data_IF_158531827107
#
_entry.id   IF_158531827107
#
_cell.length_a   1.000
_cell.length_b   1.000
_cell.length_c   1.000
_cell.angle_alpha   90.00
_cell.angle_beta   90.00
_cell.angle_gamma   90.00
#
_symmetry.space_group_name_H-M   'P 1'
#
loop_
_entity.id
_entity.type
_entity.pdbx_description
1 polymer ?
#
# COMPACT_ATOMS: atom_id res chain seq x y z
N UNK A 1 18.67 5.42 -19.44
CA UNK A 1 18.16 4.86 -18.20
C UNK A 1 17.15 6.02 -18.06
N UNK A 2 15.63 5.92 -18.70
CA UNK A 2 14.96 6.57 -18.03
C UNK A 2 14.59 6.91 -16.68
N UNK A 3 14.88 7.60 -16.15
CA UNK A 3 14.90 7.69 -14.04
C UNK A 3 13.21 7.60 -14.07
N UNK A 4 12.51 6.80 -13.45
CA UNK A 4 11.07 7.09 -13.01
C UNK A 4 10.96 7.93 -12.29
N UNK A 5 10.07 8.54 -12.17
CA UNK A 5 9.44 9.91 -11.28
C UNK A 5 8.93 9.17 -9.91
N UNK A 6 9.81 8.64 -9.15
CA UNK A 6 9.48 8.21 -8.01
C UNK A 6 9.30 9.09 -6.86
N UNK A 7 8.08 9.83 -5.97
CA UNK A 7 8.29 10.87 -4.81
C UNK A 7 8.66 9.91 -3.48
N UNK A 8 8.33 10.67 -2.55
CA UNK A 8 8.71 9.78 -1.35
C UNK A 8 7.37 9.27 -0.32
N UNK A 9 6.23 8.78 -1.02
CA UNK A 9 5.12 8.20 -0.80
C UNK A 9 4.96 7.07 -1.66
N UNK A 10 5.74 7.15 -2.39
CA UNK A 10 5.94 5.59 -3.42
C UNK A 10 6.69 4.41 -2.57
N UNK A 11 6.82 3.56 -3.13
CA UNK A 11 7.08 2.23 -2.50
C UNK A 11 6.44 0.94 -3.43
N UNK A 12 6.38 -0.53 -2.98
CA UNK A 12 6.41 -1.19 -3.32
C UNK A 12 5.71 -2.55 -1.74
N UNK A 13 4.57 -3.29 -2.05
CA UNK A 13 4.15 -4.22 -1.03
C UNK A 13 5.00 -5.48 -0.67
N UNK A 14 6.60 -5.36 -0.28
CA UNK A 14 7.63 -5.90 0.02
C UNK A 14 7.84 -5.64 1.52
N UNK A 15 8.21 -6.66 2.24
CA UNK A 15 8.27 -6.90 3.70
C UNK A 15 9.63 -7.89 3.60
N UNK A 16 10.47 -7.91 4.77
CA UNK A 16 11.04 -8.94 5.48
C UNK A 16 10.28 -9.77 5.70
N UNK A 17 10.43 -11.18 4.67
CA UNK A 17 10.21 -12.22 5.07
C UNK A 17 10.24 -12.95 6.64
N UNK A 18 9.59 -13.20 7.71
CA UNK A 18 9.81 -14.06 8.59
C UNK A 18 10.38 -15.54 8.34
N UNK A 19 11.01 -16.06 8.92
CA UNK A 19 10.91 -17.78 8.98
C UNK A 19 10.10 -18.27 8.93
N UNK A 20 9.27 -19.23 8.46
CA UNK A 20 8.44 -20.15 8.65
C UNK A 20 6.93 -19.36 8.48
N UNK A 21 6.94 -18.29 7.70
CA UNK A 21 5.60 -17.37 7.22
C UNK A 21 4.56 -18.46 6.78
N UNK A 22 5.61 -19.38 5.89
CA UNK A 22 4.95 -20.15 5.14
C UNK A 22 4.26 -21.26 5.98
N UNK A 23 4.41 -21.20 7.35
CA UNK A 23 4.11 -22.73 8.35
C UNK A 23 3.14 -22.10 9.31
N UNK A 24 3.05 -21.04 9.48
CA UNK A 24 1.61 -20.15 10.35
C UNK A 24 0.81 -20.36 10.44
N UNK A 25 0.08 -21.57 11.36
CA UNK A 25 -1.05 -22.30 12.19
C UNK A 25 -2.21 -20.71 11.43
N UNK A 26 -2.14 -19.91 11.16
CA UNK A 26 -3.54 -19.31 11.13
C UNK A 26 -3.31 -17.66 11.04
N UNK A 27 -3.98 -17.02 10.47
CA UNK A 27 -3.79 -15.61 10.34
C UNK A 27 -2.97 -14.80 11.46
N UNK A 28 -3.67 -15.38 12.73
CA UNK A 28 -3.26 -14.15 13.85
C UNK A 28 -1.69 -14.48 14.01
N UNK A 29 -1.36 -15.93 14.09
CA UNK A 29 -0.50 -16.77 13.79
C UNK A 29 0.89 -16.00 12.91
N UNK A 30 0.62 -15.64 11.80
CA UNK A 30 1.72 -15.14 10.73
C UNK A 30 1.75 -13.31 11.09
N UNK A 31 0.47 -12.73 11.23
CA UNK A 31 0.36 -11.81 11.97
C UNK A 31 1.43 -10.84 13.27
N UNK A 32 1.52 -12.35 14.09
CA UNK A 32 2.25 -12.20 15.30
C UNK A 32 3.79 -12.46 14.71
N UNK A 33 4.33 -13.38 13.85
CA UNK A 33 5.55 -13.43 13.25
C UNK A 33 6.09 -12.18 12.46
N UNK A 34 5.39 -11.91 11.73
CA UNK A 34 5.70 -10.12 10.84
C UNK A 34 5.82 -9.21 12.07
N UNK A 35 4.97 -9.00 13.16
CA UNK A 35 5.12 -7.86 13.74
C UNK A 35 6.38 -8.58 14.79
N UNK A 36 7.11 -9.36 15.01
CA UNK A 36 8.27 -10.00 15.45
C UNK A 36 9.37 -9.54 15.05
N UNK A 37 9.51 -10.03 13.71
CA UNK A 37 10.06 -10.03 12.89
C UNK A 37 10.22 -8.42 11.94
N UNK A 38 9.33 -7.76 12.02
CA UNK A 38 9.32 -6.38 11.07
C UNK A 38 10.57 -5.28 11.93
N UNK A 39 10.86 -5.01 11.01
CA UNK A 39 12.09 -4.01 11.01
C UNK A 39 11.65 -2.22 10.63
N UNK A 40 11.81 -1.72 11.65
CA UNK A 40 11.32 -0.02 11.56
C UNK A 40 12.13 0.24 10.19
N UNK A 41 11.32 1.31 9.10
CA UNK A 41 12.40 2.36 8.23
C UNK A 41 13.13 1.27 7.41
N UNK A 42 12.45 0.06 7.30
CA UNK A 42 13.71 -0.70 6.48
C UNK A 42 12.75 -1.13 5.34
N UNK A 43 13.43 -1.57 4.41
CA UNK A 43 12.81 -1.76 3.07
C UNK A 43 13.92 -2.70 2.34
N UNK A 44 13.09 -4.10 1.96
CA UNK A 44 13.85 -5.13 1.02
C UNK A 44 14.42 -4.98 -0.09
N UNK A 45 14.99 -3.86 -0.62
CA UNK A 45 15.57 -3.43 -2.00
C UNK A 45 15.85 -4.86 -2.59
N UNK A 46 16.62 -6.10 -1.87
CA UNK A 46 16.71 -7.30 -2.43
C UNK A 46 15.33 -7.76 -2.92
N UNK A 47 14.46 -7.67 -2.37
CA UNK A 47 13.12 -8.03 -3.12
C UNK A 47 12.77 -7.52 -4.36
N UNK A 48 13.18 -6.25 -5.06
CA UNK A 48 12.72 -5.69 -6.11
C UNK A 48 13.56 -6.09 -7.31
N UNK A 49 12.74 -6.09 -8.32
CA UNK A 49 13.14 -6.52 -9.27
C UNK A 49 13.82 -5.67 -10.31
N UNK A 50 14.90 -6.02 -11.29
CA UNK A 50 16.49 -5.16 -11.81
C UNK A 50 15.74 -4.29 -12.64
N UNK A 51 14.55 -4.81 -13.52
CA UNK A 51 13.75 -4.09 -14.40
C UNK A 51 12.47 -3.26 -13.60
N UNK A 52 12.27 -1.78 -13.16
CA UNK A 52 10.97 -1.85 -12.57
C UNK A 52 10.06 -1.11 -13.65
N UNK A 53 11.22 -0.80 -14.81
CA UNK A 53 9.66 0.05 -15.60
C UNK A 53 9.21 -1.69 -16.40
N UNK A 54 9.80 -2.43 -16.60
CA UNK A 54 8.94 -3.58 -17.37
C UNK A 54 8.20 -4.30 -16.22
N UNK A 55 8.60 -4.07 -14.75
CA UNK A 55 7.41 -4.37 -13.57
C UNK A 55 6.40 -3.76 -13.43
N UNK A 56 6.25 -2.37 -13.83
CA UNK A 56 5.32 -2.03 -13.29
C UNK A 56 3.96 -1.73 -14.62
N UNK A 57 4.93 -1.77 -15.91
CA UNK A 57 3.86 -2.63 -17.39
C UNK A 57 3.11 -3.56 -17.10
N UNK A 58 3.32 -4.36 -15.69
CA UNK A 58 2.41 -5.70 -15.87
C UNK A 58 2.09 -5.70 -14.53
N UNK A 59 1.85 -4.40 -14.21
CA UNK A 59 1.03 -4.12 -12.19
C UNK A 59 -0.08 -4.53 -12.27
N UNK A 60 -0.73 -5.41 -11.98
CA UNK A 60 -2.05 -5.99 -11.64
C UNK A 60 -2.84 -4.73 -10.59
N UNK A 61 -2.00 -4.57 -10.07
CA UNK A 61 -2.49 -4.09 -8.74
C UNK A 61 -2.20 -3.04 -7.87
N UNK A 62 -2.35 -1.45 -7.47
CA UNK A 62 -1.61 -0.89 -6.74
C UNK A 62 -2.53 -0.64 -5.23
N UNK A 63 -1.86 -0.38 -4.50
CA UNK A 63 -2.19 -0.29 -2.89
C UNK A 63 -2.13 1.59 -3.31
N UNK A 64 -3.95 1.88 -2.28
CA UNK A 64 -3.69 3.40 -2.54
C UNK A 64 -3.75 4.02 -0.71
N UNK A 65 -3.37 4.68 -0.73
CA UNK A 65 -3.42 5.14 0.64
C UNK A 65 -3.90 6.52 0.77
N UNK A 66 -4.37 7.11 2.21
CA UNK A 66 -4.53 8.48 2.07
C UNK A 66 -3.91 9.41 1.50
N UNK A 67 -2.96 9.60 2.52
CA UNK A 67 -1.52 10.85 2.42
C UNK A 67 -0.66 10.61 3.49
N UNK A 68 0.31 11.05 3.53
CA UNK A 68 1.87 11.13 4.23
C UNK A 68 1.37 11.53 5.52
N UNK A 69 1.20 10.94 6.59
CA UNK A 69 0.98 11.84 7.87
C UNK A 69 2.92 12.72 7.85
N UNK A 70 2.80 13.11 9.20
CA UNK A 70 3.99 14.12 9.41
C UNK A 70 5.28 13.72 10.06
N UNK A 71 5.48 12.22 9.73
CA UNK A 71 6.52 11.51 9.91
C UNK A 71 7.24 11.47 8.56
N UNK A 72 6.46 11.90 7.80
CA UNK A 72 7.54 11.96 6.12
C UNK A 72 8.55 13.13 6.17
N UNK A 73 8.59 13.78 6.91
CA UNK A 73 9.72 14.51 6.84
C UNK A 73 11.08 14.73 6.99
N UNK A 74 10.54 13.21 8.44
CA UNK A 74 11.82 12.27 8.63
C UNK A 74 12.86 11.62 7.47
N UNK A 75 11.76 11.47 6.78
CA UNK A 75 12.28 9.89 5.82
C UNK A 75 13.69 10.61 4.68
N UNK A 76 14.55 10.08 3.93
CA UNK A 76 15.69 10.38 3.13
C UNK A 76 15.00 10.64 1.86
N UNK A 77 15.07 11.45 1.57
CA UNK A 77 14.92 11.49 -0.19
C UNK A 77 15.40 10.23 -0.99
N UNK A 78 14.44 9.54 -1.32
CA UNK A 78 15.17 7.96 -2.09
C UNK A 78 14.34 6.67 -1.87
N UNK A 79 14.48 6.48 -0.28
CA UNK A 79 14.18 5.27 0.03
C UNK A 79 13.07 4.71 0.38
N UNK A 80 12.71 3.75 -0.66
CA UNK A 80 11.29 3.37 -0.26
C UNK A 80 10.96 3.23 1.24
N UNK A 81 10.37 2.94 1.57
CA UNK A 81 9.91 2.42 2.89
C UNK A 81 8.87 2.00 3.03
N UNK A 82 8.29 0.92 3.50
CA UNK A 82 7.18 0.09 4.36
C UNK A 82 6.21 1.00 4.77
N UNK A 83 5.60 1.77 3.53
CA UNK A 83 4.66 2.81 3.71
C UNK A 83 4.68 3.64 4.78
N UNK A 84 4.74 3.49 5.97
CA UNK A 84 4.69 4.72 7.05
C UNK A 84 6.02 4.20 7.79
N UNK A 85 6.97 3.18 7.56
CA UNK A 85 8.13 3.18 8.00
C UNK A 85 8.54 2.95 9.26
N UNK A 86 7.45 3.21 10.49
CA UNK A 86 7.96 3.36 11.88
C UNK A 86 7.23 2.23 12.45
N UNK A 87 7.05 1.36 13.25
CA UNK A 87 6.93 0.09 14.07
C UNK A 87 5.51 0.99 14.63
N UNK A 88 4.75 1.88 14.84
CA UNK A 88 4.06 2.60 15.57
C UNK A 88 2.51 2.33 14.35
N UNK A 89 2.93 2.67 13.49
CA UNK A 89 1.86 2.27 12.14
C UNK A 89 1.33 1.32 12.18
N UNK A 90 1.91 0.08 12.51
CA UNK A 90 1.23 -1.05 12.12
C UNK A 90 1.87 -1.85 11.31
N UNK A 91 2.56 -1.62 9.96
CA UNK A 91 2.56 -1.49 8.62
C UNK A 91 2.79 -3.09 8.97
N UNK A 92 3.55 -4.35 9.40
CA UNK A 92 3.20 -5.25 9.65
C UNK A 92 2.09 -5.90 9.60
N UNK A 93 1.04 -5.37 9.76
CA UNK A 93 -0.21 -6.36 9.95
C UNK A 93 -0.63 -6.50 8.51
N UNK A 94 -0.62 -5.51 7.60
CA UNK A 94 -0.93 -5.07 5.83
C UNK A 94 0.34 -6.16 5.27
N UNK A 95 1.52 -6.02 6.48
CA UNK A 95 2.04 -7.14 5.23
C UNK A 95 1.69 -9.01 5.31
N UNK A 96 1.25 -9.19 6.68
CA UNK A 96 0.95 -10.35 6.97
C UNK A 96 -0.43 -10.90 6.06
N UNK A 97 -1.02 -10.12 5.86
CA UNK A 97 -2.55 -9.87 5.24
C UNK A 97 -2.33 -10.39 3.36
N UNK A 98 -1.34 -9.17 3.05
CA UNK A 98 -0.92 -9.30 1.92
C UNK A 98 0.25 -10.62 1.51
N UNK A 99 1.22 -10.53 2.36
CA UNK A 99 2.05 -12.09 2.20
C UNK A 99 1.14 -13.59 1.53
N UNK A 100 2.02 -13.97 0.59
CA UNK A 100 1.20 -15.10 -0.15
C UNK A 100 -0.37 -14.45 -1.17
N UNK A 101 0.00 -13.30 -1.41
CA UNK A 101 -1.13 -13.01 -2.54
C UNK A 101 -0.47 -12.43 -3.58
N UNK A 102 -1.37 -12.06 -4.48
CA UNK A 102 -1.34 -11.10 -6.09
C UNK A 102 -0.83 -9.57 -5.53
N UNK A 103 -1.22 -8.95 -3.95
CA UNK A 103 -1.01 -8.12 -3.70
C UNK A 103 0.47 -7.65 -3.39
N UNK A 104 1.53 -9.41 -3.21
CA UNK A 104 2.72 -8.99 -2.50
C UNK A 104 3.34 -8.36 -3.83
N UNK A 105 4.13 -7.31 -3.76
CA UNK A 105 4.90 -6.66 -4.68
C UNK A 105 4.43 -5.92 -5.35
N UNK A 106 3.46 -5.49 -4.91
CA UNK A 106 2.26 -4.27 -5.53
C UNK A 106 2.95 -3.13 -5.29
N UNK A 107 2.85 -2.07 -6.73
CA UNK A 107 2.97 -0.96 -6.18
C UNK A 107 1.85 0.04 -5.13
N UNK A 108 2.04 0.60 -4.68
CA UNK A 108 1.90 1.38 -2.99
C UNK A 108 2.84 3.15 -3.54
N UNK A 109 1.37 4.05 -3.37
CA UNK A 109 1.39 5.19 -3.32
C UNK A 109 0.11 5.99 -2.40
N UNK A 110 -0.06 7.08 -2.10
CA UNK A 110 -0.85 7.74 -1.23
C UNK A 110 -1.86 8.26 -2.42
N UNK A 111 -3.30 8.88 -2.08
CA UNK A 111 -3.67 9.54 -2.86
C UNK A 111 -3.97 10.87 -3.16
N UNK A 112 -3.00 11.74 -1.71
CA UNK A 112 -2.34 12.70 -1.98
C UNK A 112 -1.29 12.97 -1.19
N UNK A 113 -0.28 14.00 -2.08
CA UNK A 113 0.95 14.29 -1.37
C UNK A 113 0.96 15.22 -0.42
N UNK A 114 -0.37 15.52 0.19
CA UNK A 114 -0.43 16.42 1.74
C UNK A 114 -0.08 15.72 2.66
N UNK A 115 0.92 16.21 2.94
CA UNK A 115 1.66 15.94 4.60
C UNK A 115 0.78 16.67 5.72
N UNK A 116 -0.08 15.91 6.42
CA UNK A 116 -0.69 15.92 7.85
C UNK A 116 -1.48 14.35 8.60
N UNK A 117 -1.15 14.48 9.35
CA UNK A 117 -1.43 13.22 10.07
C UNK A 117 -2.98 13.91 10.52
N UNK A 118 -3.56 14.97 10.17
CA UNK A 118 -5.02 14.22 10.08
C UNK A 118 -5.68 14.63 8.49
N UNK A 119 -6.60 12.93 8.39
CA UNK A 119 -7.08 13.27 6.97
C UNK A 119 -8.65 14.04 6.81
N UNK A 120 -9.07 14.99 7.73
CA UNK A 120 -9.86 15.71 7.73
C UNK A 120 -9.35 17.31 7.10
N UNK A 121 -7.93 17.86 7.30
CA UNK A 121 -7.44 18.88 6.62
C UNK A 121 -6.96 18.32 5.47
N UNK A 122 -7.09 16.83 4.29
CA UNK A 122 -6.89 16.57 2.98
C UNK A 122 -8.24 16.76 2.55
N UNK A 123 -8.20 17.25 1.29
CA UNK A 123 -8.87 17.28 0.00
C UNK A 123 -9.08 16.40 -0.98
N UNK A 124 -9.30 15.50 -0.36
CA UNK A 124 -9.44 14.28 -1.13
C UNK A 124 -10.45 14.36 -2.45
N UNK A 125 -10.66 15.18 -3.71
CA UNK A 125 -11.31 16.02 -4.67
C UNK A 125 -10.83 15.53 -6.08
N UNK A 126 -11.68 15.64 -7.29
CA UNK A 126 -11.34 15.01 -8.40
C UNK A 126 -10.13 15.34 -9.02
N UNK A 127 -9.54 16.48 -8.76
CA UNK A 127 -8.05 16.84 -9.22
C UNK A 127 -7.28 16.04 -8.70
N UNK A 128 -7.30 15.55 -7.61
CA UNK A 128 -6.02 14.90 -6.61
C UNK A 128 -6.18 13.39 -7.37
N UNK A 129 -7.42 12.56 -7.67
CA UNK A 129 -8.07 11.49 -8.25
C UNK A 129 -7.25 11.35 -9.61
N UNK A 130 -7.42 12.75 -10.30
CA UNK A 130 -6.87 12.35 -11.86
C UNK A 130 -5.42 12.59 -11.86
N UNK A 131 -4.71 13.49 -10.68
CA UNK A 131 -2.87 13.61 -10.47
C UNK A 131 -3.08 12.73 -10.26
N UNK A 132 -3.29 11.72 -9.28
CA UNK A 132 -2.92 10.06 -9.19
C UNK A 132 -3.30 9.21 -10.46
N UNK A 133 -4.03 8.97 -11.46
CA UNK A 133 -4.28 8.50 -12.72
C UNK A 133 -3.04 8.99 -13.47
N UNK A 134 -2.80 10.00 -13.78
CA UNK A 134 -1.66 10.72 -14.79
C UNK A 134 -0.50 10.14 -14.03
N UNK A 135 -0.59 9.98 -12.91
CA UNK A 135 1.23 9.54 -11.94
C UNK A 135 1.22 8.25 -12.47
N UNK A 136 0.09 7.12 -12.62
CA UNK A 136 0.26 5.69 -12.78
C UNK A 136 0.79 5.85 -14.20
N UNK A 137 -0.14 6.81 -15.13
CA UNK A 137 -0.05 6.22 -16.61
C UNK A 137 1.46 6.69 -16.54
N UNK A 138 2.13 7.80 -16.56
CA UNK A 138 3.39 7.87 -16.28
C UNK A 138 5.06 7.08 -15.83
N UNK A 139 3.63 6.33 -15.18
CA UNK A 139 5.03 4.95 -14.38
C UNK A 139 4.47 3.93 -15.46
N UNK A 140 3.72 4.00 -16.10
CA UNK A 140 3.59 2.72 -17.22
C UNK A 140 2.59 1.71 -16.81
N UNK A 141 1.91 2.11 -15.32
CA UNK A 141 0.87 1.30 -14.59
C UNK A 141 0.15 0.93 -15.74
N UNK A 142 -0.82 -0.38 -15.97
CA UNK A 142 -1.95 -0.56 -17.04
C UNK A 142 -3.19 0.29 -16.35
N UNK A 143 -3.88 1.12 -17.23
CA UNK A 143 -5.17 1.30 -17.74
C UNK A 143 -6.20 0.51 -16.85
N UNK A 144 -6.17 -0.65 -17.01
CA UNK A 144 -7.36 -2.24 -16.45
C UNK A 144 -6.94 -2.70 -14.63
N UNK A 145 -5.09 -2.13 -14.45
CA UNK A 145 -4.75 -2.28 -12.77
C UNK A 145 -6.08 -1.98 -12.13
N UNK A 146 -5.99 -2.67 -10.58
CA UNK A 146 -6.53 -2.37 -9.99
C UNK A 146 -6.68 -1.58 -8.70
N UNK A 147 -7.20 -0.26 -8.48
CA UNK A 147 -6.37 0.40 -7.55
C UNK A 147 -6.93 -0.19 -6.21
N UNK A 148 -6.50 -0.69 -4.81
CA UNK A 148 -6.89 -0.96 -3.91
C UNK A 148 -6.73 0.04 -2.99
N UNK A 149 -7.79 0.55 -2.51
CA UNK A 149 -7.64 1.78 -1.41
C UNK A 149 -7.81 1.14 0.49
N UNK A 150 -6.65 1.53 1.04
CA UNK A 150 -6.71 1.00 2.49
C UNK A 150 -7.69 1.45 2.99
N UNK A 151 -8.40 1.47 3.03
CA UNK A 151 -9.41 2.31 4.37
C UNK A 151 -10.73 2.55 3.57
N UNK A 152 -11.66 2.76 4.03
CA UNK A 152 -13.17 3.04 3.10
C UNK A 152 -13.79 4.79 3.32
N UNK A 153 -13.07 5.19 3.83
CA UNK A 153 -13.04 7.10 4.13
C UNK A 153 -13.13 7.74 2.47
N UNK A 154 -13.17 9.04 2.58
CA UNK A 154 -13.20 10.58 1.61
C UNK A 154 -12.37 9.81 0.10
N UNK A 155 -11.17 9.20 0.81
CA UNK A 155 -10.25 8.92 -0.35
C UNK A 155 -10.97 8.14 -1.29
N UNK A 156 -11.53 7.08 -0.72
CA UNK A 156 -12.07 5.70 -1.25
C UNK A 156 -13.33 5.95 -2.20
N UNK A 157 -13.82 6.70 -1.39
CA UNK A 157 -15.35 7.03 -2.20
C UNK A 157 -15.00 8.01 -3.60
N UNK A 158 -14.01 8.85 -3.18
CA UNK A 158 -13.93 9.20 -4.31
C UNK A 158 -12.87 9.19 -5.60
N UNK A 159 -12.20 8.03 -5.38
CA UNK A 159 -11.35 6.86 -6.00
C UNK A 159 -12.46 6.18 -6.69
N UNK A 160 -13.55 5.53 -6.46
CA UNK A 160 -14.73 4.77 -6.86
C UNK A 160 -15.50 6.09 -7.76
N UNK A 161 -15.44 7.03 -7.44
CA UNK A 161 -16.05 8.63 -8.24
C UNK A 161 -15.62 8.95 -9.46
N UNK A 162 -14.61 8.87 -9.69
CA UNK A 162 -13.46 10.03 -10.34
C UNK A 162 -12.81 8.71 -10.65
N UNK A 163 -11.80 7.54 -10.37
CA UNK A 163 -11.19 7.25 -11.18
C UNK A 163 -11.56 6.33 -12.30
N UNK A 164 -10.61 6.14 -13.05
CA UNK A 164 -11.16 5.49 -14.62
C UNK A 164 -10.33 3.88 -14.29
N UNK A 165 -9.18 3.53 -13.40
CA UNK A 165 -8.98 2.08 -13.29
C UNK A 165 -10.06 1.65 -12.10
N UNK A 166 -10.64 0.72 -12.36
CA UNK A 166 -11.41 -0.49 -10.86
C UNK A 166 -10.86 -0.47 -9.89
N UNK A 167 -11.83 0.19 -8.95
CA UNK A 167 -11.66 0.36 -7.39
C UNK A 167 -12.13 -0.36 -6.57
N UNK A 168 -11.39 -0.92 -5.81
CA UNK A 168 -11.31 -2.35 -4.60
C UNK A 168 -11.04 -1.19 -3.26
N UNK A 169 -11.93 -2.27 -2.06
CA UNK A 169 -10.66 -1.53 -1.23
C UNK A 169 -10.79 -2.82 0.01
N UNK A 170 -9.57 -2.50 0.97
CA UNK A 170 -9.03 -3.71 2.40
C UNK A 170 -9.48 -2.61 3.30
N UNK A 171 -9.91 -3.42 4.51
CA UNK A 171 -9.65 -2.27 5.85
C UNK A 171 -8.51 -1.76 6.13
N UNK A 172 -8.70 -0.45 6.71
CA UNK A 172 -7.09 0.25 7.31
C UNK A 172 -6.42 -0.57 8.31
N UNK A 173 -5.22 -0.66 8.39
CA UNK A 173 -4.34 -1.15 9.76
C UNK A 173 -4.08 -0.60 11.24
N UNK A 174 -4.19 0.95 11.03
CA UNK A 174 -3.64 1.81 12.37
C UNK A 174 -4.05 1.34 13.31
N UNK A 175 -3.51 1.47 14.25
CA UNK A 175 -3.89 1.68 15.42
C UNK A 175 -5.65 2.59 15.60
N UNK A 176 -5.50 3.58 15.29
CA UNK A 176 -6.52 4.71 15.90
C UNK A 176 -8.04 4.42 14.80
N UNK A 177 -7.89 3.41 14.34
CA UNK A 177 -9.10 2.86 13.81
C UNK A 177 -9.97 1.26 14.70
N UNK A 178 -10.35 1.97 15.68
CA UNK A 178 -10.41 0.94 16.85
C UNK A 178 -11.85 -0.07 16.45
N UNK A 179 -10.46 -1.31 16.42
CA UNK A 179 -11.95 -2.58 15.83
C UNK A 179 -11.85 -3.29 14.82
N UNK A 180 -11.99 -2.41 13.69
CA UNK A 180 -12.12 -3.31 12.18
C UNK A 180 -11.34 -3.91 11.86
N UNK A 181 -9.62 -4.32 12.35
CA UNK A 181 -8.66 -4.82 11.74
C UNK A 181 -8.59 -5.78 12.67
N UNK A 182 -8.75 -7.26 12.28
CA UNK A 182 -8.49 -8.67 12.55
C UNK A 182 -8.07 -9.65 11.74
N UNK A 183 -6.78 -10.02 11.86
CA UNK A 183 -6.11 -10.83 11.17
C UNK A 183 -7.01 -11.70 10.17
N UNK A 184 -7.87 -12.40 10.40
CA UNK A 184 -8.70 -13.15 9.49
C UNK A 184 -9.29 -12.11 8.62
N UNK A 185 -10.24 -11.19 9.03
CA UNK A 185 -11.39 -10.51 8.45
C UNK A 185 -10.56 -9.87 7.14
N UNK A 186 -9.31 -9.08 7.75
CA UNK A 186 -8.50 -8.34 7.16
C UNK A 186 -7.65 -9.03 5.36
N UNK A 187 -7.19 -10.27 6.07
CA UNK A 187 -6.87 -11.77 4.94
C UNK A 187 -7.98 -11.64 3.95
N UNK A 188 -9.05 -12.49 4.62
CA UNK A 188 -10.31 -12.33 3.82
C UNK A 188 -10.82 -10.97 2.79
N UNK A 189 -10.71 -10.11 3.63
CA UNK A 189 -11.21 -8.97 2.24
C UNK A 189 -9.82 -8.60 0.91
N UNK A 190 -8.57 -8.77 1.91
CA UNK A 190 -7.81 -8.91 0.30
C UNK A 190 -7.78 -10.39 -0.25
N UNK A 191 -8.36 -11.15 0.02
CA UNK A 191 -8.65 -12.42 -0.95
C UNK A 191 -9.91 -11.87 -2.00
N UNK A 192 -10.59 -11.32 -1.15
CA UNK A 192 -12.28 -11.10 -2.05
C UNK A 192 -11.36 -10.19 -3.09
N UNK A 193 -10.72 -9.02 -2.85
CA UNK A 193 -10.68 -7.74 -3.58
C UNK A 193 -9.76 -8.14 -4.66
N UNK A 194 -8.84 -9.22 -4.49
CA UNK A 194 -7.84 -10.05 -5.59
C UNK A 194 -9.04 -11.14 -6.74
N UNK A 195 -9.89 -11.63 -6.10
CA UNK A 195 -10.50 -12.88 -6.35
C UNK A 195 -11.50 -12.42 -7.26
N UNK A 196 -11.79 -11.07 -7.73
CA UNK A 196 -13.18 -10.98 -8.19
C UNK A 196 -13.05 -10.23 -9.69
N UNK A 197 -12.70 -11.21 -10.64
CA UNK A 197 -12.24 -10.45 -12.29
C UNK A 197 -13.74 -11.35 -12.89
#
# INVERSE_FOLDING_TARGET
MTTLPFTKVDSFAFWRIPANADQAADNQARETLFKTHYVPDDFPTDQLPTDLTAYLAQMPYVLVGMNPGNGLADQPDQSFTNFHGARKSQDYKLAAALYGTALWGAFMTDLSETVDSNPQHVAFNQQVVADLENYLDALGIPADATLIAVGQGAHYQNLVKFAHRPVKTIPHYSPSNNGHWTADNSRQKVLAAINQH
#
